data_IF_253354919666
#
_entry.id   IF_253354919666
#
_cell.length_a   1.000
_cell.length_b   1.000
_cell.length_c   1.000
_cell.angle_alpha   90.00
_cell.angle_beta   90.00
_cell.angle_gamma   90.00
#
_symmetry.space_group_name_H-M   'P 1'
#
loop_
_entity.id
_entity.type
_entity.pdbx_description
1 polymer ?
#
# COMPACT_ATOMS: atom_id res chain seq x y z
N UNK A 1 22.63 27.99 0.77
CA UNK A 1 21.93 26.90 0.05
C UNK A 1 22.11 27.73 -1.08
N UNK A 2 21.38 28.83 -1.83
CA UNK A 2 21.04 29.15 -3.35
C UNK A 2 22.13 29.26 -4.22
N UNK A 3 23.48 29.75 -3.45
CA UNK A 3 24.60 29.98 -4.24
C UNK A 3 24.95 28.47 -4.86
N UNK A 4 25.09 27.39 -3.47
CA UNK A 4 25.60 26.01 -4.11
C UNK A 4 24.64 25.42 -4.88
N UNK A 5 23.28 25.73 -4.84
CA UNK A 5 22.23 24.83 -5.99
C UNK A 5 22.95 25.39 -7.25
N UNK A 6 23.29 26.91 -7.14
CA UNK A 6 23.34 27.90 -9.04
C UNK A 6 25.14 27.10 -9.33
N UNK A 7 26.06 26.58 -7.92
CA UNK A 7 27.23 26.01 -8.79
C UNK A 7 27.28 25.18 -9.13
N UNK A 8 26.09 23.57 -8.30
CA UNK A 8 25.99 22.29 -8.47
C UNK A 8 25.25 21.66 -9.63
N UNK A 9 24.25 22.44 -9.50
CA UNK A 9 23.09 22.12 -10.79
C UNK A 9 22.66 20.99 -10.33
N UNK A 10 22.83 20.29 -9.21
CA UNK A 10 23.06 18.68 -9.30
C UNK A 10 21.56 18.97 -8.34
N UNK A 11 20.85 19.54 -7.75
CA UNK A 11 19.79 19.80 -6.84
C UNK A 11 18.81 20.83 -6.65
N UNK A 12 17.50 20.68 -6.16
CA UNK A 12 16.70 21.73 -6.00
C UNK A 12 15.94 22.05 -4.72
N UNK A 13 16.29 23.23 -3.95
CA UNK A 13 15.78 23.76 -2.94
C UNK A 13 14.36 23.28 -2.67
N UNK A 14 14.15 23.95 -1.49
CA UNK A 14 12.78 23.18 -0.53
C UNK A 14 11.77 24.16 -1.29
N UNK A 15 12.21 25.32 -1.76
CA UNK A 15 11.22 26.23 -2.08
C UNK A 15 10.94 25.97 -4.09
N UNK A 16 11.59 25.16 -4.16
CA UNK A 16 11.45 24.55 -5.82
C UNK A 16 11.10 22.97 -5.91
N UNK A 17 10.77 22.29 -5.17
CA UNK A 17 10.12 21.28 -4.87
C UNK A 17 8.55 21.41 -4.37
N UNK A 18 7.89 20.29 -5.38
CA UNK A 18 6.52 20.28 -4.91
C UNK A 18 6.14 19.40 -3.33
N UNK A 19 5.78 20.47 -2.77
CA UNK A 19 5.39 20.06 -1.59
C UNK A 19 4.48 19.09 -1.32
N UNK A 20 4.40 17.62 -0.63
CA UNK A 20 3.20 16.85 -0.35
C UNK A 20 1.98 17.79 0.76
N UNK A 21 0.98 17.61 0.12
CA UNK A 21 -0.32 17.96 0.89
C UNK A 21 -0.77 17.43 2.48
N UNK A 22 0.21 16.38 2.45
CA UNK A 22 0.04 15.95 3.83
C UNK A 22 1.22 15.95 4.39
N UNK A 23 1.90 16.92 4.23
CA UNK A 23 3.39 17.24 5.09
C UNK A 23 3.17 17.63 6.91
N UNK A 24 2.56 18.55 6.80
CA UNK A 24 2.26 19.51 7.89
C UNK A 24 0.50 19.03 8.67
N UNK A 25 -0.30 18.19 8.21
CA UNK A 25 -1.32 17.26 8.72
C UNK A 25 -1.39 16.78 9.65
N UNK A 26 -2.02 16.80 10.49
CA UNK A 26 -2.52 15.48 11.45
C UNK A 26 -3.02 14.37 10.62
N UNK A 27 -1.98 13.16 10.47
CA UNK A 27 -2.69 11.79 9.91
C UNK A 27 -3.29 10.96 10.57
N UNK A 28 -4.28 9.96 10.28
CA UNK A 28 -4.67 8.90 11.17
C UNK A 28 -4.55 7.59 10.13
N UNK A 29 -4.18 6.23 11.01
CA UNK A 29 -3.88 5.32 9.86
C UNK A 29 -4.63 4.29 10.76
N UNK A 30 -5.67 3.40 9.84
CA UNK A 30 -6.24 2.36 10.59
C UNK A 30 -5.83 0.65 11.05
N UNK A 31 -4.84 0.96 10.89
CA UNK A 31 -4.21 -0.24 10.92
C UNK A 31 -4.15 -0.67 12.39
N UNK A 32 -3.96 0.14 13.40
CA UNK A 32 -3.65 -0.30 15.00
C UNK A 32 -5.40 -0.78 15.61
N UNK A 33 -6.58 0.38 14.48
CA UNK A 33 -7.95 0.00 14.85
C UNK A 33 -8.47 -0.65 14.62
N UNK A 34 -8.58 -1.62 13.15
CA UNK A 34 -8.97 -2.68 12.56
C UNK A 34 -8.17 -3.61 11.98
N UNK A 35 -6.88 -3.62 11.97
CA UNK A 35 -5.82 -4.54 11.14
C UNK A 35 -6.76 -4.86 9.69
N UNK A 36 -6.71 -6.23 9.34
CA UNK A 36 -7.44 -6.55 8.00
C UNK A 36 -8.58 -6.01 7.82
N UNK A 37 -9.90 -5.77 9.23
CA UNK A 37 -11.08 -5.57 9.31
C UNK A 37 -11.13 -4.58 9.15
N UNK A 38 -10.39 -3.45 8.55
CA UNK A 38 -11.25 -2.40 8.32
C UNK A 38 -12.17 -2.10 7.44
N UNK A 39 -13.10 -1.29 7.74
CA UNK A 39 -14.69 -1.43 6.23
C UNK A 39 -14.83 0.48 6.98
N UNK A 40 -15.72 0.59 5.67
CA UNK A 40 -16.55 2.33 5.66
C UNK A 40 -16.78 2.43 6.57
N UNK A 41 -17.65 1.93 7.73
CA UNK A 41 -18.39 2.47 9.12
C UNK A 41 -17.51 2.26 9.91
N UNK A 42 -16.13 1.96 10.29
CA UNK A 42 -15.07 1.64 11.61
C UNK A 42 -14.17 2.76 11.16
N UNK A 43 -13.98 3.23 9.60
CA UNK A 43 -13.16 4.36 9.26
C UNK A 43 -13.99 5.85 9.71
N UNK A 44 -15.35 5.60 9.99
CA UNK A 44 -16.29 6.70 9.75
C UNK A 44 -16.40 7.15 11.30
N UNK A 45 -16.31 6.04 12.14
CA UNK A 45 -16.78 6.18 13.41
C UNK A 45 -15.07 6.62 13.95
N UNK A 46 -14.58 6.22 13.56
CA UNK A 46 -13.07 6.49 14.47
C UNK A 46 -12.68 8.08 13.41
N UNK A 47 -13.31 8.41 12.36
CA UNK A 47 -13.11 9.65 12.01
C UNK A 47 -13.99 10.93 12.81
N UNK A 48 -14.91 10.65 13.10
CA UNK A 48 -15.74 11.20 14.09
C UNK A 48 -15.36 11.09 15.43
N UNK A 49 -14.93 10.06 16.19
CA UNK A 49 -14.22 10.32 17.15
C UNK A 49 -13.07 11.31 17.46
N UNK A 50 -12.58 11.34 16.64
CA UNK A 50 -11.06 12.11 16.69
C UNK A 50 -11.62 13.65 15.97
N UNK A 51 -12.77 14.01 15.55
CA UNK A 51 -13.29 15.16 15.48
C UNK A 51 -14.14 15.69 16.53
N UNK A 52 -14.53 14.80 17.06
CA UNK A 52 -15.48 14.95 18.46
C UNK A 52 -14.64 15.51 19.59
N UNK A 53 -13.33 14.44 19.80
CA UNK A 53 -11.99 14.65 20.79
C UNK A 53 -10.70 15.83 20.28
N UNK A 54 -11.58 17.05 18.99
CA UNK A 54 -10.68 18.01 19.06
C UNK A 54 -9.40 17.55 18.15
N UNK A 55 -9.49 17.08 17.96
CA UNK A 55 -8.28 16.19 16.92
C UNK A 55 -8.37 15.78 15.64
N UNK A 56 -8.91 16.64 14.78
CA UNK A 56 -9.51 16.28 13.28
C UNK A 56 -8.38 15.73 12.51
N UNK A 57 -8.44 14.82 12.00
CA UNK A 57 -7.29 14.46 10.91
C UNK A 57 -7.17 15.14 9.40
N UNK A 58 -6.11 15.37 8.81
CA UNK A 58 -6.19 16.07 8.16
C UNK A 58 -5.89 15.06 6.42
N UNK A 59 -5.35 14.11 6.96
CA UNK A 59 -5.12 12.50 6.37
C UNK A 59 -5.79 11.71 7.47
N UNK A 60 -6.52 10.67 5.89
CA UNK A 60 -6.62 8.99 6.68
C UNK A 60 -6.15 8.51 5.49
N UNK A 61 -5.54 7.23 5.87
CA UNK A 61 -4.69 6.16 5.37
C UNK A 61 -5.32 4.71 5.74
N UNK A 62 -5.97 4.40 4.77
CA UNK A 62 -6.95 3.42 5.02
C UNK A 62 -5.10 2.56 4.85
N UNK A 63 -5.09 1.32 5.62
CA UNK A 63 -4.46 0.66 5.65
C UNK A 63 -4.91 -0.95 5.47
N UNK A 64 -4.03 -1.81 4.83
CA UNK A 64 -4.32 -3.20 4.94
C UNK A 64 -5.55 -3.91 5.03
N UNK A 65 -6.37 -4.57 4.49
CA UNK A 65 -7.54 -5.05 4.52
C UNK A 65 -8.41 -4.85 3.81
N UNK A 66 -8.30 -3.56 2.78
CA UNK A 66 -9.28 -2.93 1.48
C UNK A 66 -9.42 -3.85 0.27
N UNK A 67 -7.85 -4.45 -0.09
CA UNK A 67 -7.71 -4.77 -1.49
C UNK A 67 -8.87 -6.09 -1.55
N UNK A 68 -9.07 -6.69 -2.79
CA UNK A 68 -9.36 -7.53 -3.15
C UNK A 68 -8.00 -8.59 -3.70
N UNK A 69 -8.59 -9.62 -2.70
CA UNK A 69 -7.17 -10.89 -2.14
C UNK A 69 -8.03 -12.08 -2.21
N UNK A 70 -6.83 -13.11 -2.16
CA UNK A 70 -7.29 -14.62 -1.74
C UNK A 70 -5.67 -15.40 -1.99
N UNK A 71 -6.19 -16.76 -1.28
CA UNK A 71 -4.77 -17.62 -1.79
C UNK A 71 -5.36 -18.55 -3.09
N UNK A 72 -3.79 -19.07 -3.37
CA UNK A 72 -3.72 -19.97 -4.32
C UNK A 72 -5.03 -21.31 -4.68
N UNK A 73 -4.94 -22.15 -3.51
CA UNK A 73 -5.90 -22.60 -3.12
C UNK A 73 -7.41 -22.08 -3.56
N UNK A 74 -7.60 -21.16 -3.22
CA UNK A 74 -9.39 -20.89 -2.94
C UNK A 74 -9.56 -20.85 -4.78
N UNK A 75 -11.00 -20.72 -4.62
CA UNK A 75 -11.55 -20.78 -6.08
C UNK A 75 -11.71 -19.48 -7.00
N UNK A 76 -11.65 -19.71 -7.79
CA UNK A 76 -10.77 -18.52 -8.96
C UNK A 76 -11.75 -17.42 -8.94
N UNK A 77 -11.72 -16.50 -8.77
CA UNK A 77 -12.93 -15.35 -9.03
C UNK A 77 -13.77 -15.16 -7.34
N UNK A 78 -13.50 -15.73 -6.63
CA UNK A 78 -13.71 -15.64 -5.01
C UNK A 78 -12.38 -14.65 -3.96
N UNK A 79 -13.26 -14.09 -3.45
CA UNK A 79 -12.27 -12.88 -2.52
C UNK A 79 -11.92 -13.91 -1.31
N UNK A 80 -11.04 -14.05 -0.72
CA UNK A 80 -10.43 -15.04 0.31
C UNK A 80 -10.71 -13.88 1.63
N UNK A 81 -11.74 -14.00 2.05
CA UNK A 81 -12.45 -12.91 3.44
C UNK A 81 -12.22 -13.62 4.41
N UNK A 82 -11.63 -14.89 5.00
CA UNK A 82 -11.65 -15.31 6.31
C UNK A 82 -10.41 -15.23 7.06
N UNK A 83 -9.62 -14.44 5.87
CA UNK A 83 -8.11 -14.67 6.40
C UNK A 83 -7.95 -12.82 6.89
N UNK A 84 -8.64 -12.81 8.22
CA UNK A 84 -8.51 -11.62 9.07
C UNK A 84 -7.99 -11.47 10.40
N UNK A 85 -6.76 -12.58 10.66
CA UNK A 85 -5.88 -12.77 11.53
C UNK A 85 -4.54 -12.31 10.80
N UNK A 86 -3.99 -11.47 11.31
CA UNK A 86 -2.37 -11.14 11.47
C UNK A 86 -1.46 -12.63 11.07
N UNK A 87 -0.22 -12.25 9.82
CA UNK A 87 0.05 -13.33 9.59
C UNK A 87 -0.46 -14.19 8.52
N UNK A 88 -1.87 -14.41 8.32
CA UNK A 88 -2.70 -15.53 7.31
C UNK A 88 -2.78 -14.36 6.24
N UNK A 89 -2.55 -12.87 5.80
CA UNK A 89 -2.44 -12.29 4.65
C UNK A 89 -1.26 -12.42 3.99
N UNK A 90 -0.10 -12.97 4.51
CA UNK A 90 1.06 -12.75 3.96
C UNK A 90 1.10 -13.64 3.10
N UNK A 91 0.40 -14.86 2.36
CA UNK A 91 0.79 -15.91 1.39
C UNK A 91 -0.95 -14.87 0.46
N UNK A 92 -1.22 -14.50 0.87
CA UNK A 92 -2.73 -13.75 -0.36
C UNK A 92 -1.73 -13.19 -1.62
N UNK A 93 -2.56 -13.27 -2.76
CA UNK A 93 -2.21 -12.74 -3.44
C UNK A 93 -3.55 -11.69 -4.40
N UNK A 94 -2.76 -10.29 -4.85
CA UNK A 94 -4.15 -9.65 -5.34
C UNK A 94 -4.66 -10.36 -6.77
N UNK A 95 -6.19 -10.18 -6.59
CA UNK A 95 -7.23 -10.30 -7.43
C UNK A 95 -7.68 -9.31 -8.69
N UNK A 96 -7.89 -8.04 -8.09
CA UNK A 96 -8.55 -7.24 -8.85
C UNK A 96 -7.64 -6.32 -8.31
N UNK A 97 -7.97 -4.75 -8.98
CA UNK A 97 -7.17 -3.68 -8.73
C UNK A 97 -8.27 -2.43 -7.85
N UNK A 98 -9.76 -3.29 -7.94
CA UNK A 98 -10.48 -2.82 -7.31
C UNK A 98 -10.53 -3.30 -5.86
N UNK A 99 -11.44 -2.40 -4.87
CA UNK A 99 -11.67 -2.66 -3.47
C UNK A 99 -12.55 -3.92 -3.31
N UNK A 100 -12.38 -4.72 -2.16
CA UNK A 100 -13.18 -5.70 -1.61
C UNK A 100 -14.30 -5.67 -1.26
N UNK A 101 -15.00 -6.63 -0.77
CA UNK A 101 -16.48 -6.15 -1.52
C UNK A 101 -16.95 -5.55 0.07
N UNK A 102 -16.27 -5.02 1.08
CA UNK A 102 -16.48 -3.88 2.41
C UNK A 102 -17.10 -2.61 1.96
N UNK A 103 -15.69 -2.29 0.88
CA UNK A 103 -15.91 -1.13 0.27
C UNK A 103 -16.51 -1.14 -0.75
N UNK A 104 -17.00 -1.86 -1.82
CA UNK A 104 -17.63 -2.05 -2.96
C UNK A 104 -18.97 -2.12 -2.80
N UNK A 105 -19.58 -2.47 -1.47
CA UNK A 105 -20.72 -2.60 -1.32
C UNK A 105 -20.88 -1.07 -0.70
N UNK A 106 -20.46 0.02 -0.18
CA UNK A 106 -20.93 0.68 0.66
C UNK A 106 -21.84 1.67 -0.78
N UNK A 107 -23.29 2.65 0.35
CA UNK A 107 -24.11 2.80 -0.33
C UNK A 107 -24.44 4.50 0.05
N UNK A 108 -23.75 5.21 -0.48
CA UNK A 108 -23.78 7.11 -0.34
C UNK A 108 -24.91 7.27 0.12
N UNK A 109 -24.82 8.43 1.02
CA UNK A 109 -25.69 8.83 2.04
C UNK A 109 -26.85 10.03 1.23
N UNK A 110 -26.32 10.18 0.22
CA UNK A 110 -26.92 11.32 -0.72
C UNK A 110 -27.74 11.05 -1.93
N UNK A 111 -28.72 11.08 -2.13
CA UNK A 111 -29.37 10.43 -3.45
C UNK A 111 -28.86 11.79 -4.21
N UNK A 112 -28.89 11.28 -5.61
CA UNK A 112 -28.52 11.69 -6.76
C UNK A 112 -30.22 12.42 -7.56
N UNK A 113 -30.10 13.41 -8.22
CA UNK A 113 -31.17 14.19 -8.91
C UNK A 113 -32.33 13.11 -9.18
N UNK A 114 -31.46 11.39 -9.95
CA UNK A 114 -32.65 10.40 -10.30
C UNK A 114 -33.13 9.80 -8.82
N UNK A 115 -32.67 9.56 -7.54
CA UNK A 115 -33.21 9.01 -6.45
C UNK A 115 -32.00 7.98 -6.26
N UNK A 116 -30.83 8.05 -7.09
CA UNK A 116 -30.12 6.79 -7.09
C UNK A 116 -28.80 7.15 -5.79
N UNK A 117 -28.69 6.50 -4.87
CA UNK A 117 -27.28 6.58 -4.45
C UNK A 117 -25.82 6.15 -4.81
N UNK A 118 -25.51 7.02 -4.78
CA UNK A 118 -23.59 6.65 -5.44
C UNK A 118 -22.67 5.19 -4.40
N UNK A 119 -22.33 4.03 -5.01
CA UNK A 119 -21.94 2.94 -4.49
C UNK A 119 -20.40 3.38 -4.57
N UNK A 120 -19.83 2.11 -3.70
CA UNK A 120 -18.64 1.71 -3.83
C UNK A 120 -17.63 2.61 -2.61
N UNK A 121 -16.57 2.54 -3.24
CA UNK A 121 -14.88 3.28 -2.15
C UNK A 121 -15.20 4.20 -2.69
N UNK A 122 -15.72 4.73 -4.13
CA UNK A 122 -15.62 6.50 -4.42
C UNK A 122 -16.90 7.15 -3.62
N UNK A 123 -17.94 6.92 -3.52
CA UNK A 123 -19.23 6.72 -2.47
C UNK A 123 -18.81 7.25 -0.97
N UNK A 124 -17.64 6.45 -0.63
CA UNK A 124 -17.50 6.54 0.85
C UNK A 124 -16.53 7.51 1.01
N UNK A 125 -15.54 7.73 -0.36
CA UNK A 125 -14.25 8.91 0.00
C UNK A 125 -15.22 9.99 0.31
N UNK A 126 -16.30 10.42 -0.83
CA UNK A 126 -16.88 11.38 -1.21
C UNK A 126 -17.55 12.05 0.47
N UNK A 127 -18.36 11.22 0.62
CA UNK A 127 -18.90 11.21 2.07
C UNK A 127 -18.36 11.48 2.66
N UNK A 128 -17.22 11.00 3.22
CA UNK A 128 -16.26 11.06 4.35
C UNK A 128 -15.82 12.62 4.24
N UNK A 129 -15.02 13.13 3.06
CA UNK A 129 -14.66 14.40 2.83
C UNK A 129 -15.59 15.59 3.16
N UNK A 130 -17.07 15.28 2.55
CA UNK A 130 -18.17 15.92 2.46
C UNK A 130 -18.44 16.27 4.09
N UNK A 131 -18.59 15.28 4.91
CA UNK A 131 -19.21 15.59 6.00
C UNK A 131 -18.32 15.97 7.26
N UNK A 132 -17.13 15.71 6.96
CA UNK A 132 -15.97 15.75 8.30
C UNK A 132 -15.64 17.39 8.13
N UNK A 133 -14.99 17.55 6.76
CA UNK A 133 -14.75 19.00 5.92
C UNK A 133 -12.95 18.91 6.30
N UNK A 134 -12.73 18.15 7.40
CA UNK A 134 -11.36 18.25 7.56
C UNK A 134 -10.66 17.24 7.17
N UNK A 135 -11.22 16.11 6.80
CA UNK A 135 -10.56 15.13 5.89
C UNK A 135 -10.37 15.54 4.41
N UNK A 136 -8.91 16.40 4.22
CA UNK A 136 -8.68 16.77 3.17
C UNK A 136 -7.75 15.63 1.87
N UNK A 137 -7.07 14.70 2.45
CA UNK A 137 -6.67 13.47 1.84
C UNK A 137 -6.76 12.30 2.39
N UNK A 138 -7.20 11.05 1.39
CA UNK A 138 -7.22 10.32 1.45
C UNK A 138 -6.22 8.84 1.57
N UNK A 139 -5.39 7.96 1.54
CA UNK A 139 -4.42 7.80 0.86
C UNK A 139 -5.16 6.28 1.47
N UNK A 140 -4.14 4.99 0.51
CA UNK A 140 -4.26 3.57 0.87
C UNK A 140 -3.70 2.79 1.00
N UNK A 141 -3.00 1.62 1.63
CA UNK A 141 -2.12 0.71 1.32
C UNK A 141 -2.01 -0.14 0.16
N UNK A 142 -0.80 -0.39 -0.70
CA UNK A 142 -0.96 -1.72 -0.75
C UNK A 142 0.97 -1.85 -0.94
N UNK A 143 1.31 -3.10 -0.88
CA UNK A 143 2.72 -4.05 -1.30
C UNK A 143 3.04 -3.28 -2.40
N UNK A 144 4.81 -3.11 -2.76
CA UNK A 144 5.32 -2.72 -4.24
C UNK A 144 5.09 -3.49 -5.19
N UNK A 145 4.45 -5.00 -4.95
CA UNK A 145 4.18 -6.03 -5.58
C UNK A 145 2.84 -6.55 -6.07
N UNK A 146 2.10 -5.42 -5.54
CA UNK A 146 0.64 -5.48 -5.43
C UNK A 146 -0.29 -5.96 -4.17
N UNK A 147 0.07 -7.48 -3.31
CA UNK A 147 -0.40 -7.41 -2.00
C UNK A 147 1.09 -7.96 -1.62
N UNK A 148 0.65 -8.82 -0.51
CA UNK A 148 2.14 -9.43 0.14
C UNK A 148 2.34 -10.68 -0.87
N UNK A 149 2.28 -11.51 -1.33
CA UNK A 149 2.40 -12.35 -2.07
C UNK A 149 2.62 -12.14 -3.84
N UNK A 150 2.05 -10.77 -4.29
CA UNK A 150 2.44 -10.49 -5.84
C UNK A 150 0.78 -10.48 -6.20
N UNK A 151 0.54 -10.66 -7.04
CA UNK A 151 -0.60 -10.89 -8.31
C UNK A 151 -0.89 -12.26 -8.22
N UNK A 152 -1.96 -12.84 -8.42
CA UNK A 152 -2.59 -13.95 -8.24
C UNK A 152 -2.30 -14.59 -9.82
N UNK A 153 -1.68 -15.56 -10.57
CA UNK A 153 -1.51 -15.98 -11.45
C UNK A 153 -3.05 -16.97 -12.18
N UNK A 154 -3.11 -16.47 -13.21
CA UNK A 154 -4.29 -17.41 -13.87
C UNK A 154 -5.68 -16.44 -13.11
N UNK A 155 -5.65 -15.65 -12.83
CA UNK A 155 -7.13 -14.34 -12.52
C UNK A 155 -8.23 -14.38 -13.93
N UNK A 156 -9.24 -14.58 -13.68
CA UNK A 156 -10.07 -13.95 -14.52
C UNK A 156 -10.24 -12.87 -15.04
N UNK A 157 -9.27 -11.36 -14.56
CA UNK A 157 -9.70 -10.23 -14.27
C UNK A 157 -8.33 -9.53 -15.66
N UNK A 158 -8.85 -9.69 -17.35
CA UNK A 158 -7.63 -9.45 -18.26
C UNK A 158 -7.43 -7.88 -17.73
N UNK A 159 -7.56 -7.14 -16.68
CA UNK A 159 -6.62 -5.78 -16.54
C UNK A 159 -5.95 -6.23 -15.60
N UNK A 160 -5.33 -7.44 -15.27
CA UNK A 160 -4.39 -7.93 -14.04
C UNK A 160 -3.05 -8.01 -15.32
N UNK A 161 -1.74 -7.57 -15.00
CA UNK A 161 -1.03 -8.05 -15.87
C UNK A 161 -0.40 -9.29 -15.49
N UNK A 162 0.11 -10.15 -16.50
CA UNK A 162 0.82 -11.40 -16.31
C UNK A 162 1.67 -11.24 -15.05
N UNK A 163 1.86 -11.82 -14.18
CA UNK A 163 2.70 -12.26 -13.36
C UNK A 163 3.48 -13.98 -13.27
N UNK A 164 4.24 -14.01 -13.03
CA UNK A 164 5.16 -15.12 -12.73
C UNK A 164 4.97 -15.65 -11.50
N UNK A 165 4.82 -16.21 -10.84
CA UNK A 165 5.21 -17.23 -9.02
C UNK A 165 7.03 -17.16 -9.15
N UNK A 166 7.94 -16.69 -8.68
CA UNK A 166 8.97 -16.50 -8.27
C UNK A 166 9.33 -16.78 -6.80
N UNK A 167 10.09 -17.54 -6.56
CA UNK A 167 10.19 -17.94 -5.19
C UNK A 167 11.18 -17.38 -4.51
N UNK A 168 11.43 -16.71 -3.82
CA UNK A 168 12.32 -15.89 -2.75
C UNK A 168 13.29 -16.87 -2.26
N UNK A 169 14.81 -16.06 -2.63
CA UNK A 169 15.77 -16.91 -2.17
C UNK A 169 16.58 -16.16 -0.95
N UNK A 170 16.47 -16.31 -0.28
CA UNK A 170 17.46 -15.70 1.10
C UNK A 170 19.25 -15.69 0.76
N UNK A 171 19.76 -14.52 1.35
CA UNK A 171 20.85 -14.17 1.09
C UNK A 171 21.06 -14.88 1.92
N UNK A 172 22.84 -15.88 2.26
CA UNK A 172 23.51 -16.22 3.63
C UNK A 172 23.70 -15.67 4.74
N UNK A 173 23.91 -13.83 4.52
CA UNK A 173 23.34 -12.98 5.84
C UNK A 173 22.52 -12.90 6.29
N UNK A 174 20.90 -13.16 5.36
CA UNK A 174 20.10 -12.54 5.72
C UNK A 174 19.66 -14.53 6.51
N UNK A 175 19.76 -14.92 6.12
CA UNK A 175 19.57 -16.84 6.82
C UNK A 175 20.39 -16.78 7.91
N UNK A 176 21.10 -16.15 8.26
CA UNK A 176 21.54 -16.14 9.73
C UNK A 176 21.20 -14.81 10.38
N UNK A 177 20.00 -14.03 10.28
CA UNK A 177 19.39 -13.24 10.87
C UNK A 177 18.37 -14.04 11.82
N UNK A 178 17.20 -12.99 12.63
CA UNK A 178 16.23 -13.76 13.22
C UNK A 178 15.01 -14.08 12.13
N UNK A 179 14.51 -15.24 12.83
CA UNK A 179 13.29 -15.23 11.58
C UNK A 179 12.36 -14.46 12.18
N UNK A 180 11.57 -14.53 10.64
CA UNK A 180 10.66 -13.42 10.63
C UNK A 180 9.01 -13.73 9.81
N UNK A 181 8.20 -14.05 10.75
CA UNK A 181 6.66 -14.78 10.20
C UNK A 181 6.33 -14.38 8.92
N UNK A 182 6.61 -13.27 8.43
CA UNK A 182 6.11 -12.67 7.20
C UNK A 182 7.37 -12.46 6.09
N UNK A 183 8.38 -12.57 6.51
CA UNK A 183 9.62 -13.64 5.88
C UNK A 183 9.33 -14.72 5.11
N UNK A 184 9.33 -15.53 6.37
CA UNK A 184 8.89 -17.14 6.10
C UNK A 184 7.79 -17.23 5.39
N UNK A 185 6.75 -16.86 5.57
CA UNK A 185 5.85 -17.25 4.70
C UNK A 185 5.93 -16.63 3.23
N UNK A 186 6.77 -15.39 3.12
CA UNK A 186 6.71 -15.21 1.80
C UNK A 186 7.62 -15.88 1.02
N UNK A 187 8.96 -15.98 1.56
CA UNK A 187 9.38 -17.60 0.62
C UNK A 187 9.17 -19.14 0.91
N UNK A 188 7.98 -19.19 1.55
CA UNK A 188 7.55 -20.60 0.78
C UNK A 188 6.26 -20.59 0.33
N UNK A 189 5.65 -19.17 0.05
CA UNK A 189 4.47 -19.02 -0.64
C UNK A 189 4.68 -18.49 -2.36
N UNK A 190 6.14 -18.23 -2.32
CA UNK A 190 6.79 -17.77 -3.60
C UNK A 190 5.90 -16.19 -3.69
N UNK A 191 6.36 -15.51 -4.60
CA UNK A 191 5.63 -13.92 -5.08
C UNK A 191 5.06 -13.77 -6.40
N UNK A 192 3.89 -14.08 -6.47
CA UNK A 192 3.35 -13.79 -8.24
C UNK A 192 3.87 -12.08 -8.41
N UNK A 193 5.29 -12.44 -9.00
CA UNK A 193 6.08 -10.73 -9.22
C UNK A 193 5.40 -10.51 -11.21
N UNK A 194 5.15 -9.35 -11.55
CA UNK A 194 4.84 -8.73 -12.53
C UNK A 194 6.43 -8.65 -13.28
N UNK A 195 6.30 -9.12 -14.29
CA UNK A 195 7.73 -8.95 -15.15
C UNK A 195 8.08 -7.15 -15.00
N UNK A 196 9.22 -7.01 -15.28
CA UNK A 196 9.99 -5.54 -15.12
C UNK A 196 9.65 -4.65 -16.41
N UNK A 197 9.56 -5.71 -17.67
CA UNK A 197 9.05 -5.27 -18.84
C UNK A 197 7.91 -4.38 -19.10
N UNK A 198 6.81 -5.01 -17.89
CA UNK A 198 5.55 -4.80 -17.72
C UNK A 198 4.82 -4.25 -16.57
N UNK A 199 5.73 -3.86 -15.58
CA UNK A 199 5.45 -3.18 -14.10
C UNK A 199 4.48 -2.39 -14.53
N UNK A 200 5.06 -1.02 -15.17
CA UNK A 200 4.16 -0.50 -16.06
C UNK A 200 2.24 -0.33 -15.97
N UNK A 201 2.29 -1.91 -16.36
CA UNK A 201 0.67 -2.07 -16.39
C UNK A 201 0.05 -2.09 -14.90
N UNK A 202 0.76 -2.60 -13.68
CA UNK A 202 0.40 -2.42 -12.69
C UNK A 202 0.06 -1.78 -11.91
N UNK A 203 1.07 -0.66 -11.72
CA UNK A 203 0.94 0.86 -11.25
C UNK A 203 -0.17 1.14 -11.82
N UNK A 204 0.11 1.28 -13.30
CA UNK A 204 -0.77 2.39 -14.24
C UNK A 204 -2.40 1.93 -14.26
N UNK A 205 -2.81 0.85 -14.10
CA UNK A 205 -4.15 0.06 -13.26
C UNK A 205 -4.49 0.26 -12.26
N UNK A 206 -3.74 0.11 -11.09
CA UNK A 206 -3.82 -0.03 -9.61
C UNK A 206 -4.00 1.80 -9.37
N UNK A 207 -3.16 2.50 -10.25
CA UNK A 207 -2.97 3.94 -9.71
C UNK A 207 -4.48 4.85 -10.07
N UNK A 208 -4.60 3.98 -11.45
CA UNK A 208 -5.85 4.63 -12.46
C UNK A 208 -7.53 4.52 -12.04
N UNK A 209 -7.09 3.52 -11.41
CA UNK A 209 -8.94 3.06 -10.36
C UNK A 209 -8.50 3.87 -9.29
N UNK A 210 -7.22 3.85 -8.35
CA UNK A 210 -7.62 4.57 -7.38
C UNK A 210 -8.05 6.04 -7.31
N UNK A 211 -7.11 6.71 -8.81
CA UNK A 211 -7.66 7.77 -8.72
C UNK A 211 -9.24 7.75 -9.22
N UNK A 212 -9.66 7.33 -10.17
CA UNK A 212 -10.79 7.43 -10.16
C UNK A 212 -12.03 7.22 -8.94
N UNK A 213 -11.71 6.59 -8.18
CA UNK A 213 -12.45 6.65 -6.60
C UNK A 213 -11.98 7.36 -5.64
N UNK A 214 -10.79 8.58 -6.10
CA UNK A 214 -11.05 9.88 -5.14
C UNK A 214 -10.00 9.66 -4.14
N UNK A 215 -9.19 8.81 -4.09
CA UNK A 215 -7.74 8.51 -3.55
C UNK A 215 -6.73 9.91 -4.05
N UNK A 216 -6.15 9.99 -3.16
CA UNK A 216 -5.33 11.37 -3.34
C UNK A 216 -3.46 10.68 -3.13
N UNK A 217 -2.93 9.94 -3.06
CA UNK A 217 -2.14 9.12 -2.41
C UNK A 217 -2.21 7.82 -2.62
N UNK A 218 -0.48 7.02 -1.53
CA UNK A 218 -0.47 5.62 -1.56
C UNK A 218 0.92 5.59 -0.60
N UNK A 219 0.50 4.29 0.76
CA UNK A 219 1.10 3.90 1.25
C UNK A 219 1.50 2.76 0.68
N UNK A 220 3.13 2.55 0.54
CA UNK A 220 3.52 1.53 -0.31
C UNK A 220 4.53 0.39 0.28
N UNK A 221 4.47 -0.93 0.79
CA UNK A 221 4.92 -1.69 2.01
C UNK A 221 5.59 -3.03 1.17
N UNK A 222 6.39 -3.82 2.10
CA UNK A 222 7.08 -4.52 1.56
C UNK A 222 8.02 -4.34 -0.05
N UNK A 223 8.58 -3.36 0.25
CA UNK A 223 9.23 -2.93 -0.62
C UNK A 223 10.94 -3.72 -0.67
N UNK A 224 11.15 -4.06 0.28
CA UNK A 224 12.68 -4.85 0.44
C UNK A 224 12.54 -6.46 -0.46
N UNK A 225 11.18 -6.70 -1.02
CA UNK A 225 10.73 -7.79 -1.94
C UNK A 225 11.93 -8.01 -2.89
N UNK A 226 12.29 -6.89 -3.67
CA UNK A 226 12.72 -6.82 -4.90
C UNK A 226 14.15 -7.72 -4.77
N UNK A 227 14.82 -7.11 -3.42
CA UNK A 227 16.06 -8.01 -3.59
C UNK A 227 15.78 -9.49 -3.44
N UNK A 228 15.03 -9.94 -2.74
CA UNK A 228 15.20 -11.44 -2.18
C UNK A 228 14.55 -11.94 -3.69
N UNK A 229 13.88 -11.20 -4.98
CA UNK A 229 13.48 -11.49 -6.03
C UNK A 229 14.10 -11.71 -7.25
N UNK A 230 15.18 -10.71 -7.38
CA UNK A 230 16.33 -10.47 -8.64
C UNK A 230 16.68 -11.06 -9.01
N UNK A 231 17.49 -12.41 -8.74
CA UNK A 231 18.58 -13.35 -9.72
C UNK A 231 18.39 -13.14 -10.75
N UNK A 232 16.92 -13.60 -11.73
CA UNK A 232 16.88 -13.72 -13.00
C UNK A 232 16.27 -12.28 -13.70
N UNK A 233 16.90 -11.43 -12.69
CA UNK A 233 16.02 -10.02 -13.86
C UNK A 233 17.18 -8.78 -13.42
N UNK A 234 18.48 -9.57 -13.89
CA UNK A 234 19.72 -8.63 -13.52
C UNK A 234 20.25 -8.28 -12.40
N UNK A 235 19.45 -9.00 -11.69
CA UNK A 235 19.91 -8.43 -10.03
C UNK A 235 19.40 -7.35 -9.27
N UNK A 236 19.48 -7.21 -8.13
CA UNK A 236 18.32 -6.64 -7.37
C UNK A 236 18.12 -4.92 -8.17
N UNK A 237 19.73 -4.32 -9.03
CA UNK A 237 19.51 -2.86 -8.71
C UNK A 237 18.87 -2.49 -10.47
N UNK A 238 18.68 -3.56 -11.51
CA UNK A 238 18.12 -3.40 -12.71
C UNK A 238 16.21 -3.79 -12.41
N UNK A 239 16.56 -4.41 -11.45
CA UNK A 239 14.61 -5.17 -10.84
C UNK A 239 14.21 -3.83 -10.67
N UNK A 240 14.99 -3.54 -9.31
CA UNK A 240 14.48 -2.16 -8.75
C UNK A 240 14.42 -0.66 -9.80
N UNK A 241 15.21 -0.34 -10.48
CA UNK A 241 15.07 0.20 -11.58
C UNK A 241 13.51 0.41 -12.03
N UNK A 242 13.43 -0.75 -12.66
CA UNK A 242 12.01 -0.82 -13.56
C UNK A 242 11.00 -0.71 -12.33
N UNK A 243 10.59 -1.04 -11.10
CA UNK A 243 9.93 -1.18 -10.19
C UNK A 243 9.87 0.33 -10.02
N UNK A 244 11.08 0.93 -9.34
CA UNK A 244 10.99 2.27 -8.87
C UNK A 244 10.22 3.66 -10.04
N UNK A 245 10.72 2.94 -11.36
CA UNK A 245 10.58 4.02 -12.69
C UNK A 245 9.12 3.92 -13.01
N UNK A 246 8.68 2.48 -12.90
CA UNK A 246 7.03 2.45 -13.23
C UNK A 246 5.91 2.88 -12.07
N UNK A 247 6.97 3.00 -10.71
CA UNK A 247 5.64 3.86 -10.04
C UNK A 247 6.26 4.96 -9.85
N UNK A 248 7.16 5.30 -10.42
CA UNK A 248 7.25 7.00 -10.52
C UNK A 248 6.67 7.62 -11.59
N UNK A 249 6.33 6.93 -12.60
CA UNK A 249 5.79 7.60 -13.50
C UNK A 249 4.21 7.53 -13.46
N UNK A 250 3.94 6.40 -12.81
CA UNK A 250 2.18 6.13 -12.65
C UNK A 250 2.39 7.53 -11.35
N UNK A 251 2.45 7.49 -10.05
CA UNK A 251 2.55 8.95 -9.43
C UNK A 251 2.73 10.06 -9.88
N UNK A 252 3.18 10.41 -11.33
CA UNK A 252 3.34 11.46 -11.92
C UNK A 252 1.81 11.90 -12.44
N UNK A 253 1.47 10.81 -13.37
CA UNK A 253 0.64 10.76 -13.95
C UNK A 253 -0.86 10.91 -12.91
N UNK A 254 -1.26 10.40 -12.04
CA UNK A 254 -2.56 9.55 -11.31
C UNK A 254 -2.53 10.53 -9.85
N UNK A 255 -1.18 11.41 -9.51
CA UNK A 255 -1.65 11.61 -7.51
C UNK A 255 0.05 12.72 -7.71
N UNK A 256 -0.48 13.69 -8.64
CA UNK A 256 1.18 15.03 -9.17
C UNK A 256 1.60 14.78 -8.25
N UNK A 257 2.70 13.70 -8.53
CA UNK A 257 3.85 12.97 -8.72
C UNK A 257 4.51 12.46 -7.31
N UNK A 258 4.28 13.00 -6.04
CA UNK A 258 5.08 13.18 -4.54
C UNK A 258 4.28 12.25 -3.70
N UNK A 259 2.71 12.11 -4.27
CA UNK A 259 2.24 11.85 -3.44
C UNK A 259 2.13 9.69 -2.39
N UNK A 260 3.54 9.54 -2.50
CA UNK A 260 4.07 7.99 -1.58
C UNK A 260 4.30 8.41 -0.33
N UNK A 261 3.92 7.39 0.40
CA UNK A 261 4.56 7.14 2.01
C UNK A 261 5.14 5.48 1.29
N UNK A 262 6.28 5.83 1.63
CA UNK A 262 6.82 4.23 2.02
C UNK A 262 7.48 3.43 3.32
N UNK A 263 6.78 2.35 3.35
CA UNK A 263 7.43 1.45 4.51
C UNK A 263 7.94 0.24 4.22
N UNK A 264 8.13 -0.21 5.42
CA UNK A 264 9.00 -1.45 5.27
C UNK A 264 10.36 -1.76 3.74
N UNK A 265 11.07 0.04 3.15
CA UNK A 265 11.69 -0.49 2.62
C UNK A 265 13.31 -1.22 3.26
N UNK A 266 13.29 -1.07 4.01
CA UNK A 266 14.75 -1.72 4.54
C UNK A 266 15.98 -1.72 3.48
N UNK A 267 16.21 -1.27 2.94
CA UNK A 267 17.16 -1.03 1.89
C UNK A 267 16.96 -0.20 1.21
N UNK A 268 18.61 0.37 0.36
CA UNK A 268 18.78 1.73 0.33
C UNK A 268 18.29 2.32 -1.30
N UNK A 269 17.56 1.46 -1.98
CA UNK A 269 17.55 1.69 -3.17
C UNK A 269 16.17 2.86 -3.37
N UNK A 270 15.15 2.78 -2.30
CA UNK A 270 14.72 3.91 -2.04
C UNK A 270 15.43 5.06 -1.99
N UNK A 271 16.45 5.62 -1.45
CA UNK A 271 17.17 6.90 -1.23
C UNK A 271 17.98 7.13 -2.42
N UNK A 272 17.82 5.98 -3.43
CA UNK A 272 18.78 6.41 -4.56
C UNK A 272 17.72 6.98 -5.86
N UNK A 273 16.31 5.94 -6.08
CA UNK A 273 15.57 5.42 -6.91
C UNK A 273 13.67 6.46 -6.80
N UNK A 274 13.57 6.24 -5.20
CA UNK A 274 12.52 6.34 -4.69
C UNK A 274 12.21 7.79 -4.43
N UNK A 275 13.09 8.79 -4.48
CA UNK A 275 12.95 10.22 -4.00
C UNK A 275 12.12 11.08 -4.70
N UNK A 276 11.94 10.96 -5.72
CA UNK A 276 11.03 12.08 -7.05
C UNK A 276 9.26 11.65 -6.56
N UNK A 277 8.93 10.13 -6.33
CA UNK A 277 7.87 9.86 -5.88
C UNK A 277 7.33 10.05 -4.27
N UNK A 278 8.36 9.49 -3.00
CA UNK A 278 8.60 9.25 -2.32
C UNK A 278 8.33 10.47 -1.07
N UNK A 279 7.43 11.21 -0.42
CA UNK A 279 7.92 12.70 0.28
C UNK A 279 8.18 11.56 1.93
N UNK A 280 7.10 10.61 2.47
CA UNK A 280 7.51 9.99 3.25
C UNK A 280 7.85 9.12 3.52
N UNK A 281 9.07 8.32 4.34
CA UNK A 281 9.62 6.75 4.67
C UNK A 281 9.68 6.65 6.21
N UNK A 282 9.31 5.26 6.30
CA UNK A 282 9.12 4.56 7.43
C UNK A 282 10.73 4.54 8.15
N UNK A 283 11.14 4.62 9.72
CA UNK A 283 12.18 4.73 9.75
C UNK A 283 12.56 3.23 10.93
N UNK A 284 11.29 2.35 10.95
CA UNK A 284 11.72 1.19 12.55
C UNK A 284 10.81 0.43 11.96
N UNK A 285 10.45 -0.60 12.48
CA UNK A 285 9.45 -1.76 12.33
C UNK A 285 8.04 -0.90 12.97
N UNK A 286 7.08 -1.75 13.04
CA UNK A 286 5.67 -1.64 13.37
C UNK A 286 6.01 -1.25 14.95
N UNK A 287 5.22 -0.21 15.56
CA UNK A 287 5.37 0.02 16.99
C UNK A 287 4.24 -0.65 17.33
N UNK A 288 4.11 -1.22 18.26
CA UNK A 288 2.95 -1.47 18.43
C UNK A 288 3.14 -1.81 19.98
N UNK A 289 1.76 -1.50 21.19
CA UNK A 289 1.87 -1.41 22.58
C UNK A 289 2.82 -3.01 23.00
N UNK A 290 3.92 -2.93 23.77
CA UNK A 290 4.50 -4.49 24.19
C UNK A 290 3.51 -4.46 25.17
N UNK A 291 2.58 -5.55 25.03
CA UNK A 291 1.96 -6.09 26.07
C UNK A 291 3.04 -7.13 26.33
N UNK A 292 3.70 -7.02 27.47
CA UNK A 292 4.52 -7.89 28.16
C UNK A 292 3.21 -9.49 28.57
N UNK A 293 2.80 -10.28 27.81
CA UNK A 293 2.53 -11.58 27.80
C UNK A 293 2.80 -12.99 27.46
N UNK A 294 4.12 -13.23 27.14
CA UNK A 294 4.16 -14.50 26.76
C UNK A 294 5.51 -15.09 27.37
N UNK A 295 5.03 -15.32 28.83
CA UNK A 295 5.58 -16.72 29.19
C UNK A 295 5.20 -17.59 29.12
N UNK A 296 5.62 -18.80 28.89
CA UNK A 296 4.98 -19.78 28.55
C UNK A 296 4.72 -20.50 30.03
N UNK A 297 3.43 -21.49 30.65
CA UNK A 297 3.98 -22.22 31.60
C UNK A 297 2.98 -23.62 31.15
N UNK A 298 4.01 -24.57 30.91
CA UNK A 298 3.89 -25.68 30.39
C UNK A 298 5.37 -26.44 30.85
N UNK A 299 5.66 -26.40 31.47
CA UNK A 299 6.34 -27.70 32.41
C UNK A 299 5.77 -28.11 33.69
N UNK A 300 5.23 -29.70 33.25
CA UNK A 300 5.02 -30.52 33.95
C UNK A 300 5.00 -32.01 33.40
#
# INVERSE_FOLDING_TARGET
MRVVRVHLGTFKLLEEKNVPKIVDKFGWCTWDAFYLMVHPRGVWEGVKGLVEGGCPPGLVLIDDGWQSICHDDDPVGQEGMTRTSAGEQMPCRLIDFKENFKFRSYEGKKKDEVGVCSKGMGAFIKDLKEEFGSVENVYVWHALCGYWGGIRPGTNNPELPECRVIKPKLSPGLERTMEDLAVDKIVNNGVGLVLPEVAHKLYGGLHSHLQSVGIDGVKVDVIHLLEMLSEEFGGRVELAKAYYKALTDSMKKHFNGNGVIASMQHCNDFMYLGTEAISLGRVGTSLTKLHASISSPHEH
#
